data_IF_436950649304
#
_entry.id   IF_436950649304
#
_cell.length_a   1.000
_cell.length_b   1.000
_cell.length_c   1.000
_cell.angle_alpha   90.00
_cell.angle_beta   90.00
_cell.angle_gamma   90.00
#
_symmetry.space_group_name_H-M   'P 1'
#
loop_
_entity.id
_entity.type
_entity.pdbx_description
1 polymer ?
#
# COMPACT_ATOMS: atom_id res chain seq x y z
N UNK A 1 114.12 -36.70 10.82
CA UNK A 1 113.10 -37.83 10.12
C UNK A 1 111.68 -38.05 11.38
N UNK A 2 112.93 -38.61 12.41
CA UNK A 2 111.97 -40.07 13.43
C UNK A 2 111.19 -38.14 13.86
N UNK A 3 111.68 -36.72 14.65
CA UNK A 3 110.95 -36.05 14.58
C UNK A 3 109.53 -35.33 14.40
N UNK A 4 109.35 -35.69 13.36
CA UNK A 4 108.66 -35.08 12.25
C UNK A 4 107.90 -36.60 12.30
N UNK A 5 108.26 -37.57 12.47
CA UNK A 5 106.95 -38.27 12.64
C UNK A 5 105.88 -38.26 13.93
N UNK A 6 106.72 -38.46 15.15
CA UNK A 6 106.99 -38.45 16.41
C UNK A 6 105.04 -37.13 16.41
N UNK A 7 105.94 -36.04 16.03
CA UNK A 7 104.81 -34.52 15.99
C UNK A 7 103.70 -34.85 15.26
N UNK A 8 103.38 -35.63 13.87
CA UNK A 8 102.56 -36.00 13.43
C UNK A 8 101.34 -36.70 14.14
N UNK A 9 102.07 -37.69 14.69
CA UNK A 9 101.72 -38.66 15.57
C UNK A 9 100.76 -38.46 16.98
N UNK A 10 101.79 -37.36 17.06
CA UNK A 10 100.74 -36.74 18.34
C UNK A 10 99.79 -35.51 18.19
N UNK A 11 99.97 -34.85 17.08
CA UNK A 11 99.08 -34.57 16.18
C UNK A 11 97.80 -35.42 15.70
N UNK A 12 97.99 -36.30 15.32
CA UNK A 12 96.75 -36.91 15.15
C UNK A 12 96.29 -37.71 16.21
N UNK A 13 96.66 -38.15 17.33
CA UNK A 13 96.02 -38.15 18.75
C UNK A 13 95.60 -36.75 19.08
N UNK A 14 96.43 -35.77 19.35
CA UNK A 14 95.59 -34.68 19.80
C UNK A 14 93.95 -34.78 19.04
N UNK A 15 93.92 -34.21 17.60
CA UNK A 15 92.78 -34.41 16.61
C UNK A 15 91.41 -35.90 16.74
N UNK A 16 92.14 -36.97 16.86
CA UNK A 16 91.58 -38.21 17.50
C UNK A 16 90.87 -37.85 19.38
N UNK A 17 91.40 -37.45 19.71
CA UNK A 17 90.97 -37.00 20.98
C UNK A 17 89.91 -35.64 21.15
N UNK A 18 90.00 -34.73 20.39
CA UNK A 18 89.37 -33.74 20.20
C UNK A 18 88.38 -33.69 19.19
N UNK A 19 88.24 -34.70 18.21
CA UNK A 19 87.18 -35.52 17.57
C UNK A 19 86.14 -36.05 18.85
N UNK A 20 86.89 -36.95 19.48
CA UNK A 20 86.25 -37.66 20.58
C UNK A 20 85.47 -36.77 21.51
N UNK A 21 86.19 -35.83 22.15
CA UNK A 21 85.72 -34.79 23.08
C UNK A 21 84.63 -33.98 22.51
N UNK A 22 84.27 -33.74 21.50
CA UNK A 22 83.68 -32.93 20.58
C UNK A 22 82.39 -33.87 20.53
N UNK A 23 81.75 -34.77 22.13
CA UNK A 23 80.68 -35.47 22.01
C UNK A 23 79.77 -34.03 21.62
N UNK A 24 78.49 -34.83 21.07
CA UNK A 24 77.38 -34.17 20.48
C UNK A 24 77.04 -33.97 22.55
N UNK A 25 77.31 -32.51 22.68
CA UNK A 25 76.36 -31.97 23.96
C UNK A 25 74.91 -31.75 23.70
N UNK A 26 74.30 -31.98 22.40
CA UNK A 26 72.90 -31.92 22.25
C UNK A 26 72.67 -33.36 21.93
N UNK A 27 71.90 -33.76 22.80
CA UNK A 27 71.03 -34.91 22.29
C UNK A 27 69.59 -34.47 22.28
N UNK A 28 69.22 -34.82 20.81
CA UNK A 28 67.72 -34.85 20.30
C UNK A 28 66.91 -35.78 21.29
N UNK A 29 66.30 -35.56 22.61
CA UNK A 29 65.08 -36.19 23.23
C UNK A 29 64.39 -36.70 22.41
N UNK A 30 63.45 -35.94 22.01
CA UNK A 30 62.87 -35.62 20.99
C UNK A 30 62.73 -35.13 19.98
N UNK A 31 62.58 -36.02 18.92
CA UNK A 31 62.55 -35.20 17.39
C UNK A 31 61.51 -34.34 16.99
N UNK A 32 61.40 -33.39 16.53
CA UNK A 32 60.41 -32.16 16.45
C UNK A 32 59.17 -33.00 15.74
N UNK A 33 58.46 -33.44 16.57
CA UNK A 33 57.24 -34.48 15.23
C UNK A 33 56.00 -33.31 15.64
N UNK A 34 55.79 -32.82 14.06
CA UNK A 34 54.65 -32.36 14.07
C UNK A 34 53.38 -33.09 14.09
N UNK A 35 52.58 -32.50 14.65
CA UNK A 35 51.12 -33.02 14.49
C UNK A 35 50.27 -33.24 13.10
N UNK A 36 50.22 -34.17 12.75
CA UNK A 36 49.33 -33.98 10.93
C UNK A 36 48.12 -32.92 10.60
N UNK A 37 47.68 -32.91 12.28
CA UNK A 37 46.12 -32.17 12.12
C UNK A 37 46.57 -30.80 12.32
N UNK A 38 46.36 -29.58 11.47
CA UNK A 38 46.24 -28.14 11.77
C UNK A 38 45.67 -27.95 13.09
N UNK A 39 46.41 -26.99 14.02
CA UNK A 39 45.89 -26.89 14.70
C UNK A 39 44.82 -25.41 14.92
N UNK A 40 45.46 -24.71 13.70
CA UNK A 40 44.76 -23.64 13.33
C UNK A 40 44.44 -23.66 11.98
N UNK A 41 43.38 -23.14 11.41
CA UNK A 41 41.95 -22.60 11.50
C UNK A 41 40.93 -23.61 12.05
N UNK A 42 40.68 -23.80 12.85
CA UNK A 42 39.62 -25.00 13.57
C UNK A 42 38.28 -24.82 12.21
N UNK A 43 38.08 -25.57 11.14
CA UNK A 43 37.11 -25.67 10.21
C UNK A 43 35.75 -25.82 10.87
N UNK A 44 35.33 -26.51 11.69
CA UNK A 44 34.07 -26.60 12.44
C UNK A 44 33.71 -24.78 13.60
N UNK A 45 34.45 -24.75 13.87
CA UNK A 45 34.16 -22.83 14.68
C UNK A 45 34.24 -22.28 13.39
N UNK A 46 34.85 -21.91 11.99
CA UNK A 46 34.65 -20.89 11.12
C UNK A 46 33.18 -21.61 10.39
N UNK A 47 33.16 -22.99 10.28
CA UNK A 47 31.75 -22.82 9.81
C UNK A 47 30.57 -22.86 10.36
N UNK A 48 30.27 -23.07 11.74
CA UNK A 48 30.04 -22.07 12.91
C UNK A 48 29.25 -21.06 12.77
N UNK A 49 30.23 -20.42 12.61
CA UNK A 49 30.52 -18.82 12.42
C UNK A 49 29.87 -18.75 11.47
N UNK A 50 30.07 -19.07 10.12
CA UNK A 50 29.55 -18.68 8.77
C UNK A 50 28.01 -18.75 8.69
N UNK A 51 27.50 -20.30 9.21
CA UNK A 51 26.17 -20.23 9.63
C UNK A 51 25.63 -19.33 10.46
N UNK A 52 25.87 -19.10 11.64
CA UNK A 52 25.57 -17.87 12.62
C UNK A 52 25.19 -16.25 12.04
N UNK A 53 26.14 -16.64 11.47
CA UNK A 53 26.32 -14.99 10.47
C UNK A 53 25.43 -14.94 9.86
N UNK A 54 24.96 -16.03 8.24
CA UNK A 54 24.18 -16.66 7.71
C UNK A 54 22.89 -16.32 8.26
N UNK A 55 22.93 -16.80 9.63
CA UNK A 55 21.26 -16.39 9.84
C UNK A 55 21.05 -15.01 10.42
N UNK A 56 22.29 -14.30 10.87
CA UNK A 56 21.83 -13.20 11.89
C UNK A 56 21.43 -11.94 10.63
N UNK A 57 22.24 -11.93 10.06
CA UNK A 57 22.22 -10.90 9.01
C UNK A 57 20.86 -10.71 8.28
N UNK A 58 19.85 -11.64 7.34
CA UNK A 58 18.98 -11.20 7.34
C UNK A 58 17.47 -10.96 8.10
N UNK A 59 18.11 -11.83 9.65
CA UNK A 59 17.33 -11.53 10.77
C UNK A 59 17.72 -10.15 10.95
N UNK A 60 18.50 -9.90 11.39
CA UNK A 60 18.89 -7.88 11.28
C UNK A 60 17.93 -7.51 10.21
N UNK A 61 18.68 -7.59 9.15
CA UNK A 61 18.17 -6.98 7.90
C UNK A 61 16.38 -6.46 7.75
N UNK A 62 15.86 -7.95 8.43
CA UNK A 62 14.13 -7.99 8.13
C UNK A 62 13.65 -6.94 9.53
N UNK A 63 14.41 -7.42 10.65
CA UNK A 63 14.28 -6.11 11.89
C UNK A 63 14.80 -4.56 11.83
N UNK A 64 15.45 -4.47 11.24
CA UNK A 64 15.34 -3.08 10.15
C UNK A 64 14.20 -2.50 9.42
N UNK A 65 14.59 -3.58 8.64
CA UNK A 65 12.98 -2.85 7.76
C UNK A 65 12.15 -2.86 8.31
N UNK A 66 11.64 -3.69 9.10
CA UNK A 66 10.70 -3.89 9.88
C UNK A 66 9.94 -2.81 10.56
N UNK A 67 10.93 -2.01 11.67
CA UNK A 67 11.19 -0.93 12.44
C UNK A 67 10.97 0.13 11.97
N UNK A 68 12.04 0.27 10.64
CA UNK A 68 11.72 1.47 9.55
C UNK A 68 10.79 1.25 9.15
N UNK A 69 9.60 0.90 8.99
CA UNK A 69 8.51 0.76 8.04
C UNK A 69 7.94 2.06 9.05
N UNK A 70 7.17 3.10 8.45
CA UNK A 70 6.67 4.30 9.32
C UNK A 70 4.73 3.91 8.93
N UNK A 71 4.84 3.26 7.45
CA UNK A 71 3.57 3.65 7.05
C UNK A 71 2.19 3.00 7.35
N UNK A 72 1.17 3.43 7.55
CA UNK A 72 0.20 2.66 7.83
C UNK A 72 -0.08 1.07 7.30
N UNK A 73 -0.82 -0.06 8.14
CA UNK A 73 -0.54 -1.38 7.49
C UNK A 73 -2.03 -1.78 7.79
N UNK A 74 -2.64 -1.50 8.61
CA UNK A 74 -3.78 -2.08 8.75
C UNK A 74 -4.86 -1.17 10.07
N UNK A 75 -6.12 -2.17 9.76
CA UNK A 75 -6.91 -1.08 10.98
C UNK A 75 -6.38 -0.79 12.48
N UNK A 76 -5.27 -1.63 12.75
CA UNK A 76 -4.59 -1.53 14.35
C UNK A 76 -4.33 -0.06 14.41
N UNK A 77 -3.48 0.26 13.18
CA UNK A 77 -2.61 1.63 13.32
C UNK A 77 -4.02 2.92 13.30
N UNK A 78 -5.16 2.73 12.86
CA UNK A 78 -6.30 3.40 12.63
C UNK A 78 -7.11 3.67 14.14
N UNK A 79 -7.01 2.59 15.44
CA UNK A 79 -7.79 2.49 16.09
C UNK A 79 -8.04 3.58 17.47
N UNK A 80 -7.78 4.51 16.80
CA UNK A 80 -6.94 5.77 17.91
C UNK A 80 -7.62 6.98 17.25
N UNK A 81 -8.18 6.82 15.87
CA UNK A 81 -8.74 8.10 15.48
C UNK A 81 -10.57 8.36 16.12
N UNK A 82 -10.48 9.18 15.76
CA UNK A 82 -11.72 10.23 16.22
C UNK A 82 -12.81 9.84 14.69
N UNK A 83 -12.14 9.50 13.46
CA UNK A 83 -13.21 9.07 12.69
C UNK A 83 -13.82 8.27 12.15
N UNK A 84 -14.86 8.14 11.69
CA UNK A 84 -15.41 6.71 11.57
C UNK A 84 -14.82 5.83 10.84
N UNK A 85 -14.83 4.61 11.03
CA UNK A 85 -14.21 3.61 10.09
C UNK A 85 -15.40 2.64 9.16
N UNK A 86 -15.61 3.34 8.07
CA UNK A 86 -16.67 2.50 6.78
C UNK A 86 -15.91 1.47 6.60
N UNK A 87 -14.92 0.46 6.49
CA UNK A 87 -14.34 -0.49 5.85
C UNK A 87 -12.78 -0.39 5.79
N UNK A 88 -12.63 -1.89 4.97
CA UNK A 88 -11.18 -1.51 4.78
C UNK A 88 -11.47 -3.05 3.06
N UNK A 89 -10.55 -2.27 1.93
CA UNK A 89 -10.50 -2.94 0.53
C UNK A 89 -8.94 -3.38 0.82
N UNK A 90 -8.88 -5.42 0.63
CA UNK A 90 -7.52 -5.58 0.22
C UNK A 90 -7.42 -5.31 -0.79
N UNK A 91 -5.39 -5.58 -0.82
CA UNK A 91 -4.88 -5.52 -1.80
C UNK A 91 -4.92 -6.29 -3.03
N UNK A 92 -5.57 -6.45 -4.21
CA UNK A 92 -5.99 -7.17 -5.38
C UNK A 92 -4.96 -6.99 -6.63
N UNK A 93 -4.42 -8.10 -6.96
CA UNK A 93 -3.89 -8.41 -8.01
C UNK A 93 -4.29 -9.11 -8.93
N UNK A 94 -4.90 -8.52 -10.32
CA UNK A 94 -5.27 -9.76 -11.23
C UNK A 94 -4.39 -10.37 -11.88
N UNK A 95 -4.97 -11.50 -11.70
CA UNK A 95 -4.39 -13.50 -11.99
C UNK A 95 -3.59 -13.17 -13.29
N UNK A 96 -4.51 -12.73 -14.00
CA UNK A 96 -3.72 -12.11 -15.81
C UNK A 96 -2.05 -11.45 -15.54
N UNK A 97 -1.42 -10.92 -14.42
CA UNK A 97 -0.60 -9.96 -13.74
C UNK A 97 0.19 -11.02 -12.76
N UNK A 98 0.63 -12.13 -12.79
CA UNK A 98 1.60 -12.81 -11.99
C UNK A 98 3.02 -12.23 -12.63
N UNK A 99 3.69 -11.69 -12.03
CA UNK A 99 5.07 -11.16 -12.60
C UNK A 99 5.89 -13.12 -12.99
N UNK A 100 6.53 -13.04 -14.05
CA UNK A 100 7.49 -14.07 -14.48
C UNK A 100 8.80 -14.04 -13.60
N UNK A 101 8.96 -15.05 -13.03
CA UNK A 101 10.54 -15.35 -12.46
C UNK A 101 11.07 -13.75 -12.63
N UNK A 102 11.61 -13.71 -14.22
CA UNK A 102 12.36 -12.65 -14.55
C UNK A 102 12.38 -11.60 -14.32
N UNK A 103 10.62 -11.06 -13.88
CA UNK A 103 10.13 -9.75 -13.57
C UNK A 103 10.41 -9.70 -12.14
N UNK A 104 10.33 -10.60 -11.23
CA UNK A 104 10.32 -10.36 -9.74
C UNK A 104 12.05 -9.98 -9.75
N UNK A 105 13.06 -10.57 -10.43
CA UNK A 105 14.43 -10.38 -10.37
C UNK A 105 14.76 -9.42 -11.05
N UNK A 106 13.71 -8.41 -11.25
CA UNK A 106 13.94 -7.06 -11.77
C UNK A 106 13.30 -6.05 -10.82
N UNK A 107 13.89 -5.74 -9.88
CA UNK A 107 12.98 -4.83 -8.84
C UNK A 107 12.37 -3.77 -9.10
N UNK A 108 12.31 -2.73 -10.21
CA UNK A 108 12.62 -1.28 -10.59
C UNK A 108 11.63 -1.17 -11.26
N UNK A 109 10.33 -2.43 -11.78
CA UNK A 109 9.22 -1.62 -12.40
C UNK A 109 8.13 -2.26 -11.59
N UNK A 110 7.36 -1.36 -10.90
CA UNK A 110 6.02 -1.53 -10.52
C UNK A 110 4.82 -2.21 -11.57
N UNK A 111 4.59 -2.98 -11.54
CA UNK A 111 3.16 -3.54 -12.25
C UNK A 111 2.46 -2.23 -12.51
N UNK A 112 1.92 -1.88 -13.81
CA UNK A 112 1.01 -0.72 -14.21
C UNK A 112 -0.20 -1.38 -13.78
N UNK A 113 -0.97 -0.93 -12.27
CA UNK A 113 -2.10 -1.02 -11.66
C UNK A 113 -3.17 -0.91 -13.09
N UNK A 114 -3.92 -1.88 -13.35
CA UNK A 114 -4.71 -1.92 -14.13
C UNK A 114 -5.51 -1.67 -13.14
N UNK A 115 -6.37 0.01 -13.77
CA UNK A 115 -7.47 -0.17 -13.98
C UNK A 115 -8.84 -0.50 -14.04
N UNK A 116 -8.99 -1.73 -13.52
CA UNK A 116 -10.21 -2.42 -14.22
C UNK A 116 -11.01 -2.88 -12.92
N UNK A 117 -12.52 -2.71 -13.27
CA UNK A 117 -13.66 -2.59 -12.44
C UNK A 117 -13.47 -4.02 -11.89
N UNK A 118 -13.46 -4.06 -10.50
CA UNK A 118 -12.98 -5.75 -9.73
C UNK A 118 -14.53 -5.95 -9.51
N UNK A 119 -15.91 -4.95 -9.28
CA UNK A 119 -16.34 -5.28 -8.38
C UNK A 119 -17.88 -5.96 -10.26
N UNK A 120 -17.99 -7.11 -9.76
CA UNK A 120 -19.11 -7.91 -11.05
C UNK A 120 -19.86 -8.80 -10.27
N UNK A 121 -21.35 -8.51 -10.50
CA UNK A 121 -22.52 -9.26 -10.05
C UNK A 121 -22.21 -11.02 -10.42
N UNK A 122 -22.86 -11.23 -9.25
CA UNK A 122 -23.08 -12.58 -8.71
C UNK A 122 -21.16 -13.53 -8.68
N UNK A 123 -20.45 -12.59 -8.75
CA UNK A 123 -18.64 -12.69 -8.53
C UNK A 123 -18.54 -12.90 -6.99
N UNK A 124 -18.11 -13.62 -6.46
CA UNK A 124 -18.11 -14.04 -5.23
C UNK A 124 -16.19 -14.71 -4.76
N UNK A 125 -15.41 -13.57 -4.63
CA UNK A 125 -14.36 -13.28 -4.16
C UNK A 125 -14.11 -12.13 -3.52
N UNK A 126 -13.04 -12.46 -2.29
CA UNK A 126 -12.56 -11.89 -1.24
C UNK A 126 -12.58 -10.10 -1.12
N UNK A 127 -12.56 -9.54 -2.60
CA UNK A 127 -12.35 -8.38 -2.89
C UNK A 127 -14.18 -7.87 -3.39
N UNK A 128 -14.72 -8.60 -4.17
CA UNK A 128 -16.09 -8.37 -4.36
C UNK A 128 -17.19 -8.36 -2.78
N UNK A 129 -16.62 -9.18 -1.82
CA UNK A 129 -17.40 -9.21 -0.90
C UNK A 129 -16.89 -8.05 0.54
N UNK A 130 -16.13 -7.89 0.10
CA UNK A 130 -15.23 -6.40 0.84
C UNK A 130 -15.83 -5.25 0.78
N UNK A 131 -16.30 -5.40 -0.87
CA UNK A 131 -17.09 -4.05 -1.23
C UNK A 131 -18.79 -4.32 -0.86
N UNK A 132 -18.96 -5.96 -0.82
CA UNK A 132 -20.57 -5.60 -0.32
C UNK A 132 -20.61 -5.44 1.42
N UNK A 133 -19.60 -5.63 1.82
CA UNK A 133 -19.47 -5.32 3.14
C UNK A 133 -19.26 -3.59 3.02
N UNK A 134 -18.39 -2.77 2.40
CA UNK A 134 -18.75 -1.83 2.72
C UNK A 134 -19.61 -1.16 1.98
N UNK A 135 -20.81 -1.20 1.28
CA UNK A 135 -21.76 -1.24 0.57
C UNK A 135 -22.60 -0.92 1.75
N UNK A 136 -22.97 -2.18 2.82
CA UNK A 136 -23.52 -2.25 3.76
C UNK A 136 -23.45 -1.02 4.87
N UNK A 137 -22.33 -1.18 5.34
CA UNK A 137 -21.92 -0.18 5.98
C UNK A 137 -22.35 1.05 5.60
N UNK A 138 -22.12 1.25 4.66
CA UNK A 138 -22.32 2.86 3.89
C UNK A 138 -23.93 3.07 3.89
N UNK A 139 -24.80 2.38 3.43
CA UNK A 139 -26.40 2.30 3.23
C UNK A 139 -26.44 2.36 5.13
N UNK A 140 -26.42 1.53 5.61
CA UNK A 140 -26.22 1.83 7.48
C UNK A 140 -26.37 2.97 7.88
N UNK A 141 -24.85 3.53 7.12
CA UNK A 141 -24.52 5.22 7.79
C UNK A 141 -25.32 6.21 7.44
N UNK A 142 -25.89 6.01 5.76
CA UNK A 142 -27.34 6.92 5.16
C UNK A 142 -27.96 6.54 5.92
N UNK A 143 -28.82 5.33 5.70
CA UNK A 143 -29.99 5.15 5.93
C UNK A 143 -30.80 5.85 7.16
N UNK A 144 -30.19 6.59 8.14
CA UNK A 144 -31.31 7.87 8.72
C UNK A 144 -31.18 8.86 8.04
N UNK A 145 -30.64 9.28 6.81
CA UNK A 145 -30.21 10.66 6.41
C UNK A 145 -30.17 10.06 4.99
N UNK A 146 -31.54 9.42 4.25
CA UNK A 146 -31.90 9.58 2.86
C UNK A 146 -31.63 10.73 1.54
N UNK A 147 -31.56 11.93 2.17
CA UNK A 147 -31.45 13.35 1.84
C UNK A 147 -29.81 13.40 1.57
N UNK A 148 -29.08 12.83 1.68
CA UNK A 148 -27.45 12.69 1.81
C UNK A 148 -26.93 11.95 0.98
N UNK A 149 -26.98 12.82 -0.71
CA UNK A 149 -27.24 11.94 -1.88
C UNK A 149 -26.03 12.43 -2.69
N UNK A 150 -24.86 13.25 -1.96
CA UNK A 150 -23.92 13.86 -3.11
C UNK A 150 -23.20 13.92 -2.05
N UNK A 151 -21.93 12.36 -2.45
CA UNK A 151 -20.61 11.87 -1.64
C UNK A 151 -19.48 12.32 -2.37
N UNK A 152 -18.47 12.82 -1.02
CA UNK A 152 -17.65 13.51 -2.12
C UNK A 152 -16.27 12.25 -1.94
N UNK A 153 -15.22 11.66 -2.84
CA UNK A 153 -13.79 11.06 -2.59
C UNK A 153 -12.47 11.59 -2.32
N UNK A 154 -12.08 11.69 -1.39
CA UNK A 154 -10.84 12.31 -1.46
C UNK A 154 -9.68 11.51 -0.15
N UNK A 155 -8.45 12.16 -0.84
CA UNK A 155 -7.55 11.49 0.28
C UNK A 155 -6.11 12.29 0.71
N UNK A 156 -5.52 12.11 1.50
CA UNK A 156 -4.18 13.14 1.77
C UNK A 156 -3.50 13.29 0.43
N UNK A 157 -3.18 12.02 0.35
CA UNK A 157 -2.01 12.05 -0.79
C UNK A 157 -2.41 11.10 -2.41
N UNK A 158 -1.99 11.85 -3.37
CA UNK A 158 -2.01 10.50 -4.77
C UNK A 158 -1.76 9.55 -4.47
N UNK A 159 -2.39 8.80 -5.70
CA UNK A 159 -2.43 7.63 -5.45
C UNK A 159 -2.90 6.56 -4.63
N UNK A 160 -3.62 6.96 -3.34
CA UNK A 160 -4.54 6.62 -2.57
C UNK A 160 -5.36 5.56 -2.81
N UNK A 161 -5.73 5.56 -3.84
CA UNK A 161 -7.34 4.46 -4.68
C UNK A 161 -8.53 5.28 -4.89
N UNK A 162 -8.47 6.65 -4.30
CA UNK A 162 -9.84 7.12 -4.80
C UNK A 162 -10.66 7.03 -5.43
N UNK A 163 -10.54 7.10 -6.74
CA UNK A 163 -11.47 6.99 -8.27
C UNK A 163 -11.71 5.13 -8.39
N UNK A 164 -10.60 4.25 -7.65
CA UNK A 164 -11.22 2.99 -7.77
C UNK A 164 -11.58 2.50 -6.71
N UNK A 165 -12.04 3.12 -5.70
CA UNK A 165 -13.16 3.04 -4.70
C UNK A 165 -14.24 3.40 -5.11
N UNK A 166 -14.42 5.04 -5.45
CA UNK A 166 -15.75 5.66 -5.91
C UNK A 166 -16.30 4.92 -7.02
N UNK A 167 -15.60 4.24 -8.32
CA UNK A 167 -16.45 3.44 -9.52
C UNK A 167 -16.21 1.88 -8.66
N UNK A 168 -15.73 1.24 -7.82
CA UNK A 168 -15.79 0.21 -7.50
C UNK A 168 -17.62 0.29 -6.50
N UNK A 169 -17.37 1.32 -5.56
CA UNK A 169 -18.55 1.01 -4.62
C UNK A 169 -19.93 1.79 -5.69
N UNK A 170 -19.81 3.14 -6.54
CA UNK A 170 -21.09 3.09 -7.78
C UNK A 170 -21.09 1.91 -7.88
N UNK A 171 -20.48 1.02 -8.66
CA UNK A 171 -20.74 -0.61 -9.38
C UNK A 171 -21.56 -1.04 -8.31
N UNK A 172 -21.09 -1.23 -6.99
CA UNK A 172 -21.56 -2.18 -5.96
C UNK A 172 -23.22 -1.54 -6.03
N UNK A 173 -23.32 -0.59 -5.75
CA UNK A 173 -24.56 0.00 -5.67
C UNK A 173 -25.61 -0.01 -6.53
N UNK A 174 -24.95 0.25 -7.79
CA UNK A 174 -25.89 0.16 -8.98
C UNK A 174 -26.12 -1.78 -9.45
N UNK A 175 -25.21 -2.21 -9.11
CA UNK A 175 -25.96 -3.97 -9.10
C UNK A 175 -27.08 -4.36 -8.02
N UNK A 176 -27.36 -3.33 -7.16
CA UNK A 176 -28.64 -3.18 -6.35
C UNK A 176 -29.71 -2.48 -6.72
N UNK A 177 -29.59 -1.97 -7.97
CA UNK A 177 -30.57 -1.01 -8.99
C UNK A 177 -30.54 0.31 -8.10
N UNK A 178 -29.78 0.89 -7.69
CA UNK A 178 -29.70 2.22 -7.43
C UNK A 178 -29.06 2.82 -8.44
N UNK A 179 -29.57 3.87 -8.76
CA UNK A 179 -29.28 5.12 -10.24
C UNK A 179 -28.22 5.63 -9.33
N UNK A 180 -26.83 5.36 -9.87
CA UNK A 180 -25.76 6.54 -9.55
C UNK A 180 -24.77 6.63 -10.25
N UNK A 181 -24.57 8.21 -9.89
CA UNK A 181 -23.89 9.28 -11.05
C UNK A 181 -22.18 9.21 -10.58
N UNK A 182 -21.55 9.07 -11.58
CA UNK A 182 -20.14 9.34 -10.94
C UNK A 182 -19.42 10.35 -11.44
N UNK A 183 -19.20 11.22 -11.25
CA UNK A 183 -18.66 12.29 -11.59
C UNK A 183 -16.99 12.58 -11.33
N UNK A 184 -16.35 12.61 -12.23
CA UNK A 184 -14.83 12.70 -12.37
C UNK A 184 -14.06 14.44 -12.00
N UNK A 185 -14.31 14.80 -10.89
CA UNK A 185 -13.73 16.22 -10.22
C UNK A 185 -12.03 16.07 -10.03
N UNK A 186 -11.58 15.54 -10.51
CA UNK A 186 -10.03 15.76 -10.82
C UNK A 186 -10.16 16.10 -12.15
N UNK A 187 -10.22 17.54 -12.35
CA UNK A 187 -9.91 17.83 -13.87
C UNK A 187 -8.64 17.97 -14.59
N UNK A 188 -7.78 17.64 -13.67
CA UNK A 188 -6.32 17.79 -13.55
C UNK A 188 -6.02 15.94 -14.46
N UNK A 189 -6.38 15.33 -13.90
CA UNK A 189 -5.95 13.74 -14.28
C UNK A 189 -6.90 12.82 -14.80
N UNK A 190 -8.28 13.11 -15.01
CA UNK A 190 -9.25 12.70 -15.48
C UNK A 190 -8.86 10.79 -14.74
N UNK A 191 -9.06 10.43 -13.83
CA UNK A 191 -8.88 8.89 -13.95
C UNK A 191 -9.99 8.26 -13.32
N UNK A 192 -11.33 8.90 -13.00
CA UNK A 192 -12.24 7.92 -13.84
C UNK A 192 -13.03 8.18 -14.97
N UNK A 193 -12.67 9.17 -16.10
CA UNK A 193 -13.26 9.25 -17.53
C UNK A 193 -12.62 7.96 -18.24
N UNK A 194 -11.74 7.51 -17.60
CA UNK A 194 -11.20 6.16 -18.29
C UNK A 194 -12.01 5.14 -18.70
N UNK A 195 -12.59 4.58 -17.54
CA UNK A 195 -14.36 3.91 -17.35
C UNK A 195 -15.13 4.14 -18.98
N UNK A 196 -14.95 5.48 -19.35
CA UNK A 196 -16.02 5.70 -20.71
C UNK A 196 -14.93 5.94 -21.85
N UNK A 197 -13.80 5.63 -21.65
CA UNK A 197 -13.15 5.67 -22.55
C UNK A 197 -12.28 7.12 -22.93
N UNK A 198 -12.11 7.82 -22.38
CA UNK A 198 -12.01 9.12 -22.02
C UNK A 198 -12.25 10.29 -23.11
N UNK A 199 -13.58 10.24 -23.05
CA UNK A 199 -14.39 11.21 -24.01
C UNK A 199 -13.61 12.64 -24.08
N UNK A 200 -13.78 13.55 -25.45
CA UNK A 200 -13.28 15.09 -25.97
C UNK A 200 -13.72 15.99 -25.13
N UNK A 201 -15.62 15.49 -24.61
CA UNK A 201 -16.53 16.22 -24.23
C UNK A 201 -16.46 15.82 -22.59
N UNK A 202 -16.61 16.43 -22.17
CA UNK A 202 -16.88 16.24 -20.03
C UNK A 202 -17.32 17.86 -19.72
N UNK A 203 -16.95 17.48 -18.52
CA UNK A 203 -17.36 18.36 -16.65
C UNK A 203 -16.59 19.95 -17.93
N UNK A 204 -15.70 19.80 -17.57
CA UNK A 204 -15.02 20.96 -18.16
C UNK A 204 -15.81 21.82 -19.17
N UNK A 205 -15.96 21.12 -20.40
CA UNK A 205 -16.46 21.89 -21.19
C UNK A 205 -18.20 22.18 -20.87
N UNK A 206 -18.74 21.38 -20.17
CA UNK A 206 -20.09 22.06 -19.29
C UNK A 206 -19.59 23.52 -18.91
N UNK A 207 -18.79 23.01 -17.98
CA UNK A 207 -18.39 24.48 -16.89
C UNK A 207 -18.29 25.45 -17.44
N UNK A 208 -17.23 25.62 -18.64
CA UNK A 208 -17.25 26.72 -19.39
C UNK A 208 -17.73 27.06 -20.40
N UNK A 209 -19.40 26.38 -20.28
CA UNK A 209 -20.49 27.00 -21.30
C UNK A 209 -20.43 26.64 -22.38
N UNK A 210 -19.44 25.23 -23.27
CA UNK A 210 -19.48 25.15 -24.45
C UNK A 210 -20.28 24.30 -25.28
N UNK A 211 -20.79 23.51 -23.65
CA UNK A 211 -22.13 22.56 -23.95
C UNK A 211 -22.82 23.38 -22.81
N UNK A 212 -23.95 23.31 -23.37
CA UNK A 212 -25.23 24.09 -22.63
C UNK A 212 -26.18 23.15 -21.86
N UNK A 213 -26.20 21.83 -22.33
CA UNK A 213 -26.72 20.34 -21.39
C UNK A 213 -25.87 19.81 -20.75
N UNK A 214 -26.32 19.40 -19.38
CA UNK A 214 -25.25 18.40 -18.97
C UNK A 214 -25.59 17.05 -19.11
N UNK A 215 -26.86 16.58 -20.19
CA UNK A 215 -27.22 15.46 -20.42
C UNK A 215 -26.10 14.67 -21.79
N UNK A 216 -25.85 15.83 -22.54
CA UNK A 216 -24.86 15.83 -23.52
C UNK A 216 -23.46 15.28 -23.18
N UNK A 217 -23.58 15.56 -21.82
CA UNK A 217 -21.70 15.06 -21.15
C UNK A 217 -21.99 13.68 -20.55
N UNK A 218 -23.45 13.38 -20.35
CA UNK A 218 -23.48 12.19 -19.43
C UNK A 218 -23.42 10.43 -20.14
N UNK A 219 -22.43 9.80 -19.95
CA UNK A 219 -22.36 8.41 -20.53
C UNK A 219 -23.22 7.75 -19.81
N UNK A 220 -24.07 7.13 -20.56
CA UNK A 220 -24.84 6.38 -19.77
C UNK A 220 -24.52 4.80 -19.36
N UNK A 221 -24.37 4.41 -18.33
CA UNK A 221 -23.63 2.97 -17.88
C UNK A 221 -23.61 1.74 -19.05
N UNK A 222 -25.23 1.41 -19.13
CA UNK A 222 -25.68 0.22 -20.61
C UNK A 222 -24.41 0.61 -22.07
N UNK A 223 -24.68 1.58 -22.40
CA UNK A 223 -23.87 2.18 -23.75
C UNK A 223 -22.42 2.06 -23.71
N UNK A 224 -21.75 2.51 -22.44
CA UNK A 224 -20.08 2.40 -21.58
C UNK A 224 -19.78 1.09 -21.48
N UNK A 225 -20.60 0.36 -21.64
CA UNK A 225 -20.15 -1.26 -21.17
C UNK A 225 -19.98 -1.47 -19.22
N UNK A 226 -20.91 -0.45 -18.71
CA UNK A 226 -20.54 -0.64 -17.30
C UNK A 226 -22.30 -1.36 -17.36
N UNK A 227 -23.06 -1.36 -15.67
CA UNK A 227 -24.00 -1.85 -15.54
C UNK A 227 -25.22 -0.74 -16.12
N UNK A 228 -26.41 -0.77 -16.16
CA UNK A 228 -27.91 0.02 -16.60
C UNK A 228 -27.97 1.64 -15.54
N UNK A 229 -27.69 1.26 -14.33
CA UNK A 229 -27.79 2.26 -13.30
C UNK A 229 -26.51 2.97 -12.85
N UNK A 230 -25.17 3.05 -14.02
CA UNK A 230 -24.31 3.41 -13.15
C UNK A 230 -23.93 4.48 -14.23
N UNK A 231 -23.83 5.34 -14.17
CA UNK A 231 -23.62 6.68 -15.08
C UNK A 231 -22.15 6.96 -15.03
N UNK A 232 -21.91 8.07 -15.97
CA UNK A 232 -20.45 8.77 -15.47
C UNK A 232 -20.26 10.22 -16.34
N UNK A 233 -20.24 10.86 -16.00
CA UNK A 233 -19.87 12.23 -16.58
C UNK A 233 -17.97 12.57 -16.07
N UNK A 234 -17.34 12.16 -17.72
CA UNK A 234 -16.05 12.86 -17.37
C UNK A 234 -15.44 13.84 -17.64
N UNK A 235 -13.97 13.98 -17.56
CA UNK A 235 -13.46 15.28 -17.45
C UNK A 235 -13.73 16.13 -19.00
N UNK A 236 -13.74 15.52 -19.77
CA UNK A 236 -13.41 16.04 -21.11
C UNK A 236 -12.11 16.60 -21.33
N UNK A 237 -12.50 17.87 -22.24
CA UNK A 237 -11.00 18.51 -22.16
C UNK A 237 -10.39 19.07 -20.97
N UNK A 238 -9.13 18.98 -20.90
CA UNK A 238 -8.54 19.18 -19.84
C UNK A 238 -8.01 20.50 -19.93
N UNK A 239 -9.05 21.90 -18.83
CA UNK A 239 -8.88 22.80 -18.81
C UNK A 239 -7.76 23.72 -18.25
N UNK A 240 -7.10 24.68 -18.65
CA UNK A 240 -5.53 25.43 -18.05
C UNK A 240 -6.04 26.38 -16.71
N UNK A 241 -6.96 26.36 -16.80
CA UNK A 241 -7.46 26.54 -15.01
C UNK A 241 -8.59 25.92 -14.49
N UNK A 242 -7.76 24.93 -13.74
CA UNK A 242 -9.15 23.37 -13.18
C UNK A 242 -10.03 24.37 -11.99
N UNK A 243 -9.23 24.88 -11.15
CA UNK A 243 -10.07 25.12 -10.14
C UNK A 243 -10.73 26.42 -10.02
N UNK A 244 -10.79 27.76 -11.44
CA UNK A 244 -11.26 28.58 -11.54
C UNK A 244 -12.52 28.53 -12.03
N UNK A 245 -12.41 27.33 -13.03
CA UNK A 245 -14.34 26.53 -13.67
C UNK A 245 -14.76 25.96 -12.28
N UNK A 246 -14.22 25.52 -11.35
CA UNK A 246 -15.31 25.06 -10.49
C UNK A 246 -16.04 26.04 -9.65
N UNK A 247 -15.46 27.26 -9.26
CA UNK A 247 -16.36 28.21 -8.91
C UNK A 247 -17.18 29.22 -9.70
N UNK A 248 -17.59 28.44 -10.57
CA UNK A 248 -18.92 28.65 -12.07
C UNK A 248 -19.85 28.52 -11.23
N UNK A 249 -21.20 29.20 -11.35
CA UNK A 249 -22.82 28.88 -10.95
C UNK A 249 -23.46 27.47 -11.72
N UNK A 250 -22.46 27.44 -12.69
CA UNK A 250 -23.02 25.56 -13.36
C UNK A 250 -22.94 24.54 -12.61
N UNK A 251 -21.81 24.70 -11.86
CA UNK A 251 -21.66 23.30 -10.76
C UNK A 251 -22.52 23.01 -9.88
N UNK A 252 -22.94 23.97 -9.62
CA UNK A 252 -23.87 24.63 -8.33
C UNK A 252 -25.40 23.93 -8.79
N UNK A 253 -25.99 24.56 -9.92
CA UNK A 253 -26.67 24.08 -10.86
C UNK A 253 -26.80 22.77 -11.56
N UNK A 254 -25.52 22.07 -11.87
CA UNK A 254 -25.78 20.59 -11.68
C UNK A 254 -25.83 19.93 -11.25
N UNK A 255 -25.03 20.57 -9.92
CA UNK A 255 -25.14 19.21 -8.85
C UNK A 255 -26.73 18.94 -8.26
N UNK A 256 -27.03 20.21 -8.19
CA UNK A 256 -28.67 20.48 -7.81
C UNK A 256 -29.36 19.23 -8.49
N UNK A 257 -29.48 19.75 -9.91
CA UNK A 257 -30.24 18.57 -11.21
C UNK A 257 -29.67 17.23 -11.13
N UNK A 258 -28.40 16.64 -10.79
CA UNK A 258 -28.15 15.25 -10.62
C UNK A 258 -28.48 14.55 -9.22
N UNK A 259 -28.41 15.47 -8.42
CA UNK A 259 -29.25 15.45 -7.10
C UNK A 259 -30.73 14.88 -6.91
N UNK A 260 -31.43 15.37 -7.90
CA UNK A 260 -33.25 14.99 -7.94
C UNK A 260 -33.03 13.57 -9.22
N UNK A 261 -32.16 13.32 -9.69
CA UNK A 261 -32.33 12.29 -10.89
C UNK A 261 -31.59 10.94 -10.20
N UNK A 262 -30.47 10.99 -9.33
CA UNK A 262 -29.92 10.20 -9.13
C UNK A 262 -29.94 9.45 -7.84
N UNK A 263 -29.92 8.57 -7.01
CA UNK A 263 -30.29 8.24 -5.60
C UNK A 263 -29.10 8.45 -5.20
N UNK A 264 -27.52 8.35 -5.59
CA UNK A 264 -25.86 8.93 -5.46
C UNK A 264 -25.25 9.67 -6.59
N UNK A 265 -25.17 10.75 -6.08
CA UNK A 265 -23.86 11.26 -6.77
C UNK A 265 -22.24 11.00 -6.25
N UNK A 266 -21.74 10.03 -6.96
CA UNK A 266 -20.12 10.34 -6.55
C UNK A 266 -19.63 11.23 -7.26
N UNK A 267 -18.42 12.17 -6.24
CA UNK A 267 -17.64 12.82 -6.74
C UNK A 267 -16.28 12.54 -6.64
N UNK A 268 -15.33 12.09 -8.18
CA UNK A 268 -13.80 11.64 -7.51
C UNK A 268 -13.36 13.04 -7.70
N UNK A 269 -12.93 13.06 -6.17
CA UNK A 269 -12.07 14.78 -5.93
C UNK A 269 -10.60 14.47 -5.92
N UNK A 270 -9.54 15.24 -6.24
CA UNK A 270 -8.36 15.38 -6.13
C UNK A 270 -7.98 14.95 -4.47
N UNK A 271 -6.53 15.02 -4.27
CA UNK A 271 -5.99 14.93 -2.91
C UNK A 271 -6.03 16.37 -2.47
N UNK A 272 -6.60 16.49 -1.20
CA UNK A 272 -6.29 17.48 -0.82
C UNK A 272 -5.04 18.15 -0.28
N UNK A 273 -3.64 17.37 -0.11
CA UNK A 273 -2.31 17.95 0.04
C UNK A 273 -1.93 18.52 -1.43
N UNK A 274 -2.49 18.08 -2.52
CA UNK A 274 -1.90 18.90 -3.45
C UNK A 274 -2.46 20.37 -4.33
N UNK A 275 -4.23 19.93 -3.96
CA UNK A 275 -4.98 21.34 -4.42
C UNK A 275 -6.28 21.43 -3.73
N UNK A 276 -6.50 22.59 -4.37
CA UNK A 276 -7.60 23.86 -3.27
C UNK A 276 -9.36 23.07 -4.16
N UNK A 277 -9.11 22.59 -4.73
CA UNK A 277 -10.59 21.92 -5.53
C UNK A 277 -11.37 21.01 -4.39
N UNK A 278 -10.83 20.38 -3.66
CA UNK A 278 -11.84 19.64 -2.58
C UNK A 278 -12.81 20.16 -1.94
N UNK A 279 -12.04 21.28 -1.50
CA UNK A 279 -13.10 22.21 -0.48
C UNK A 279 -14.18 22.95 -1.26
N UNK A 280 -14.24 23.12 -2.65
CA UNK A 280 -15.05 23.69 -3.24
C UNK A 280 -15.77 22.55 -3.84
N UNK A 281 -16.19 21.26 -3.84
CA UNK A 281 -16.84 20.62 -4.15
C UNK A 281 -17.64 20.14 -2.52
N UNK A 282 -16.64 20.30 -1.46
CA UNK A 282 -17.50 20.01 -0.20
C UNK A 282 -17.93 21.04 0.09
N UNK A 283 -18.68 21.99 -0.35
CA UNK A 283 -20.08 22.98 -0.36
C UNK A 283 -21.36 22.48 -0.87
N UNK A 284 -20.67 21.47 -1.68
CA UNK A 284 -22.26 20.21 -2.28
C UNK A 284 -22.57 19.14 -1.71
N UNK A 285 -21.53 18.59 -0.78
CA UNK A 285 -21.10 17.48 -0.53
C UNK A 285 -22.08 17.55 0.74
N UNK A 286 -22.98 15.91 0.61
CA UNK A 286 -23.53 15.83 2.04
C UNK A 286 -22.49 14.87 2.70
N UNK A 287 -21.74 14.05 2.66
CA UNK A 287 -20.50 13.07 3.45
C UNK A 287 -19.46 13.22 2.38
N UNK A 288 -18.44 12.73 3.16
CA UNK A 288 -16.97 12.68 2.86
C UNK A 288 -16.36 11.58 2.85
N UNK A 289 -16.08 10.62 2.04
CA UNK A 289 -15.32 9.58 2.06
C UNK A 289 -13.81 9.92 1.85
N UNK A 290 -13.46 9.30 3.23
CA UNK A 290 -11.78 9.75 3.19
C UNK A 290 -11.28 8.13 2.77
N UNK A 291 -9.88 8.29 1.93
CA UNK A 291 -9.13 7.12 1.41
C UNK A 291 -7.95 7.31 2.01
N UNK A 292 -7.28 6.14 2.90
CA UNK A 292 -6.05 5.78 3.45
C UNK A 292 -5.96 4.79 2.69
N UNK A 293 -4.47 5.06 1.88
CA UNK A 293 -3.93 3.74 1.48
C UNK A 293 -2.60 3.01 2.68
N UNK A 294 -3.16 1.85 2.63
CA UNK A 294 -2.16 0.59 3.32
C UNK A 294 -0.65 0.53 2.15
N UNK A 295 0.21 0.89 3.56
CA UNK A 295 1.54 0.71 2.77
C UNK A 295 2.19 2.11 1.93
N UNK A 296 1.45 2.98 2.13
CA UNK A 296 1.79 4.23 1.09
C UNK A 296 1.35 5.71 2.43
N UNK A 297 0.30 5.89 3.02
CA UNK A 297 0.34 6.85 4.06
C UNK A 297 1.24 6.72 5.11
N UNK A 298 1.70 7.47 5.64
CA UNK A 298 2.59 7.45 6.83
C UNK A 298 1.58 7.95 7.61
N UNK A 299 2.15 6.72 8.91
CA UNK A 299 1.08 7.28 10.54
C UNK A 299 1.03 8.74 11.07
N UNK A 300 2.23 9.68 10.90
CA UNK A 300 2.68 10.90 11.28
C UNK A 300 1.77 11.58 10.37
N UNK A 301 1.01 11.10 9.33
CA UNK A 301 0.34 12.01 9.04
C UNK A 301 -1.58 12.00 9.00
N UNK A 302 -1.49 11.09 9.86
CA UNK A 302 -2.99 10.47 10.60
C UNK A 302 -3.28 11.36 11.47
N UNK A 303 -2.72 12.38 12.58
CA UNK A 303 -3.23 13.45 13.35
C UNK A 303 -4.03 14.40 12.40
N UNK A 304 -3.23 14.63 10.85
CA UNK A 304 -3.84 15.81 10.48
C UNK A 304 -5.05 15.48 10.10
N UNK A 305 -5.72 14.00 9.44
CA UNK A 305 -6.44 13.12 9.30
C UNK A 305 -7.85 13.47 10.31
N UNK A 306 -7.13 13.55 11.65
CA UNK A 306 -8.26 13.44 12.87
C UNK A 306 -8.70 14.86 12.95
N UNK A 307 -7.63 16.07 13.20
CA UNK A 307 -7.83 17.23 12.78
C UNK A 307 -9.00 17.86 12.10
N UNK A 308 -9.05 17.12 10.26
CA UNK A 308 -9.81 17.68 10.06
C UNK A 308 -11.05 17.20 10.27
N UNK A 309 -11.39 16.15 10.92
CA UNK A 309 -12.45 15.49 11.43
C UNK A 309 -13.10 16.72 12.33
N UNK A 310 -11.99 16.93 13.25
CA UNK A 310 -12.66 17.54 14.69
C UNK A 310 -12.59 19.30 14.27
N UNK A 311 -11.95 19.90 13.36
CA UNK A 311 -12.33 20.69 13.05
C UNK A 311 -13.64 21.04 11.74
N UNK A 312 -14.35 19.69 11.67
CA UNK A 312 -15.21 19.69 10.72
C UNK A 312 -15.56 20.67 9.51
N UNK A 313 -14.01 20.38 8.87
CA UNK A 313 -13.83 20.71 7.44
C UNK A 313 -14.33 20.15 6.21
N UNK A 314 -14.95 18.66 7.03
CA UNK A 314 -15.68 17.58 5.76
C UNK A 314 -17.26 17.28 6.41
N UNK A 315 -17.91 17.63 6.03
CA UNK A 315 -19.41 16.83 5.92
C UNK A 315 -19.33 15.83 6.47
N UNK A 316 -19.63 14.69 7.51
CA UNK A 316 -20.10 13.46 7.52
C UNK A 316 -19.00 12.77 7.39
N UNK A 317 -17.79 13.36 7.29
CA UNK A 317 -16.55 12.75 7.38
C UNK A 317 -16.33 11.11 7.48
N UNK A 318 -16.22 10.32 7.02
CA UNK A 318 -15.71 8.68 7.16
C UNK A 318 -14.70 8.29 6.39
N UNK A 319 -13.50 7.14 6.81
CA UNK A 319 -12.76 6.60 6.64
C UNK A 319 -12.82 5.06 5.85
N UNK A 320 -12.29 5.13 4.67
CA UNK A 320 -11.63 3.75 4.07
C UNK A 320 -10.73 3.15 4.04
N UNK A 321 -9.89 2.36 4.63
CA UNK A 321 -8.49 1.59 4.31
C UNK A 321 -8.59 0.94 3.05
N UNK A 322 -7.60 1.21 2.34
CA UNK A 322 -7.85 0.70 0.92
C UNK A 322 -6.04 0.07 0.97
N UNK A 323 -5.81 -1.24 0.19
CA UNK A 323 -4.78 -2.04 -0.10
C UNK A 323 -4.41 -2.91 1.20
N UNK A 324 -5.13 -3.42 2.22
CA UNK A 324 -4.67 -3.79 3.37
C UNK A 324 -4.22 -5.17 2.46
N UNK A 325 -2.72 -5.54 3.56
CA UNK A 325 -2.59 -7.23 3.09
C UNK A 325 -3.30 -8.01 3.64
N UNK A 326 -3.86 -9.32 2.77
CA UNK A 326 -4.41 -10.05 3.47
C UNK A 326 -3.20 -11.46 3.86
N UNK A 327 -3.26 -11.39 5.38
CA UNK A 327 -2.15 -12.66 5.89
C UNK A 327 -3.30 -13.63 5.73
N UNK A 328 -2.31 -14.46 4.46
CA UNK A 328 -2.75 -15.74 4.09
C UNK A 328 -3.84 -16.61 4.45
N UNK A 329 -4.29 -16.60 3.26
CA UNK A 329 -5.83 -17.57 3.29
C UNK A 329 -6.94 -17.77 4.00
N UNK A 330 -7.38 -17.06 5.45
CA UNK A 330 -8.40 -17.08 6.06
C UNK A 330 -8.82 -15.65 6.27
N UNK A 331 -9.64 -15.56 5.29
CA UNK A 331 -10.20 -14.16 5.10
C UNK A 331 -11.46 -13.96 5.73
N UNK A 332 -12.35 -15.79 6.02
CA UNK A 332 -13.30 -15.69 6.97
C UNK A 332 -13.25 -15.44 8.39
N UNK A 333 -12.11 -15.52 8.98
CA UNK A 333 -11.70 -15.15 10.67
C UNK A 333 -11.84 -13.91 11.01
N UNK A 334 -12.04 -13.12 10.39
CA UNK A 334 -12.08 -11.55 10.89
C UNK A 334 -13.11 -10.61 10.32
N UNK A 335 -13.99 -10.88 9.88
CA UNK A 335 -15.33 -10.43 9.27
C UNK A 335 -16.18 -11.39 10.07
N UNK A 336 -16.33 -11.62 11.33
CA UNK A 336 -16.98 -12.00 12.48
C UNK A 336 -17.63 -11.01 13.25
N UNK A 337 -18.50 -10.38 12.84
CA UNK A 337 -19.82 -9.38 13.64
C UNK A 337 -18.97 -9.23 14.88
N UNK A 338 -18.25 -8.30 15.40
CA UNK A 338 -17.91 -7.87 16.73
C UNK A 338 -18.48 -6.50 17.21
N UNK A 339 -19.44 -6.18 16.60
CA UNK A 339 -20.72 -5.39 17.32
C UNK A 339 -20.65 -5.62 18.71
N UNK A 340 -20.24 -5.43 19.52
CA UNK A 340 -20.04 -5.31 20.69
C UNK A 340 -21.23 -4.00 21.49
N UNK A 341 -22.28 -3.70 21.33
CA UNK A 341 -23.04 -3.41 22.09
C UNK A 341 -23.40 -3.12 23.70
N UNK A 342 -21.78 -3.16 24.60
CA UNK A 342 -21.76 -3.33 25.91
C UNK A 342 -22.92 -2.60 26.34
N UNK A 343 -24.08 -2.90 26.24
CA UNK A 343 -25.01 -2.08 27.43
C UNK A 343 -25.40 -3.18 28.45
N UNK A 344 -24.33 -2.90 29.61
CA UNK A 344 -24.51 -3.18 30.55
C UNK A 344 -25.72 -2.72 31.68
N UNK A 345 -27.28 -3.71 31.31
CA UNK A 345 -27.89 -3.70 32.80
C UNK A 345 -27.38 -4.40 33.53
N UNK A 346 -26.94 -3.66 34.61
CA UNK A 346 -26.72 -4.48 36.18
C UNK A 346 -28.49 -4.58 36.97
N UNK A 347 -28.84 -5.45 36.68
CA UNK A 347 -30.05 -5.98 37.26
C UNK A 347 -29.10 -6.79 38.40
N UNK A 348 -29.38 -5.67 39.86
CA UNK A 348 -29.03 -6.50 41.21
C UNK A 348 -30.38 -7.50 41.65
N UNK A 349 -30.73 -8.10 42.38
CA UNK A 349 -30.78 -9.07 43.02
C UNK A 349 -29.99 -9.71 43.90
#
# INVERSE_FOLDING_TARGET
>A
KESLYLFLLQKREENELSKAFTAYNTRIITPPTGDNKPVAPVRRNIMLVAFVLGFLIPVVIIFVRENMNTTVRGRKDLKNMNVPFLGEIPYYVSRKYRPTLEQRIRFWKKPKEVRQMVVKAGKRDIVNEAFRVLRTNFEFTIGTHPEQTVIIFTSLNPGSGKSHLAANMAMSLAIKKKKVLLIDGDLRHGSTSMLVGNPGEGLSDYLNGRIADIHDILHKGEESGLVKYFDVIPIGTIPPNPTELLFTPLLEQMIRQMRQEYDYVFIDCPPIEVVADTPIYEQFADRTIFVVRSGLMERSMLPEIDALYKEKKFKNMTMILNGTKTRGGRYGSHYGYGYGYGYGYGYNY
#
